data_IF_099767150710
#
_entry.id   IF_099767150710
#
_cell.length_a   1.000
_cell.length_b   1.000
_cell.length_c   1.000
_cell.angle_alpha   90.00
_cell.angle_beta   90.00
_cell.angle_gamma   90.00
#
_symmetry.space_group_name_H-M   'P 1'
#
loop_
_entity.id
_entity.type
_entity.pdbx_description
1 polymer ?
#
# COMPACT_ATOMS: atom_id res chain seq x y z
N UNK A 1 11.43 -2.87 -8.47
CA UNK A 1 12.02 -2.72 -6.86
C UNK A 1 11.03 -1.70 -6.31
N UNK A 2 10.28 -1.93 -5.74
CA UNK A 2 9.61 -1.33 -4.63
C UNK A 2 9.98 -0.28 -3.77
N UNK A 3 9.48 0.68 -4.01
CA UNK A 3 10.28 2.07 -3.38
C UNK A 3 9.30 2.50 -2.22
N UNK A 4 9.98 3.16 -1.06
CA UNK A 4 8.88 3.63 -0.06
C UNK A 4 8.12 4.80 -0.11
N UNK A 5 6.87 5.09 0.18
CA UNK A 5 6.07 6.12 0.01
C UNK A 5 5.92 6.62 1.39
N UNK A 6 5.50 5.76 2.13
CA UNK A 6 5.87 6.58 3.93
C UNK A 6 5.33 5.40 4.88
N UNK A 7 5.70 5.73 5.98
CA UNK A 7 5.25 5.28 7.07
C UNK A 7 4.06 5.23 8.17
N UNK A 8 3.32 4.66 7.89
CA UNK A 8 1.55 5.43 8.98
C UNK A 8 1.66 4.51 10.65
N UNK A 9 1.87 5.13 11.51
CA UNK A 9 1.99 5.50 12.94
C UNK A 9 0.41 5.18 13.74
N UNK A 10 -0.26 4.51 12.51
CA UNK A 10 -2.29 4.96 13.43
C UNK A 10 -1.68 3.65 14.23
N UNK A 11 -1.78 3.02 14.27
CA UNK A 11 -2.26 1.47 15.47
C UNK A 11 -0.49 0.93 15.53
N UNK A 12 -0.05 0.43 14.41
CA UNK A 12 1.24 -0.36 14.64
C UNK A 12 2.17 0.51 13.14
N UNK A 13 3.25 0.44 13.37
CA UNK A 13 3.82 1.34 11.88
C UNK A 13 3.41 0.18 10.86
N UNK A 14 2.61 0.71 10.12
CA UNK A 14 2.51 -0.09 8.78
C UNK A 14 3.33 0.40 7.23
N UNK A 15 4.28 -0.04 6.69
CA UNK A 15 5.36 0.68 5.48
C UNK A 15 4.40 0.46 4.56
N UNK A 16 3.96 1.64 3.96
CA UNK A 16 3.74 1.68 2.33
C UNK A 16 4.93 1.97 1.31
N UNK A 17 4.40 1.19 0.47
CA UNK A 17 5.43 1.04 -0.47
C UNK A 17 5.11 0.61 -1.62
N UNK A 18 5.61 1.07 -3.06
CA UNK A 18 5.23 1.08 -4.57
C UNK A 18 6.34 0.54 -5.29
N UNK A 19 5.46 0.05 -6.45
CA UNK A 19 6.32 -0.38 -7.30
C UNK A 19 5.48 -0.39 -9.20
N UNK A 20 5.81 0.14 -9.71
CA UNK A 20 5.18 0.00 -11.25
C UNK A 20 6.01 -0.88 -11.76
N UNK A 21 4.57 -1.90 -12.90
CA UNK A 21 5.03 -2.87 -13.38
C UNK A 21 4.22 -2.77 -14.99
N UNK A 22 4.31 -3.43 -15.86
CA UNK A 22 4.19 -3.45 -17.03
C UNK A 22 2.79 -3.66 -16.57
N UNK A 23 1.80 -3.92 -15.99
CA UNK A 23 0.98 -3.93 -15.79
C UNK A 23 -0.21 -3.11 -15.54
N UNK A 24 0.77 -2.19 -14.74
CA UNK A 24 0.33 -1.24 -13.78
C UNK A 24 1.06 -1.13 -12.03
N UNK A 25 0.16 0.07 -11.80
CA UNK A 25 1.34 0.52 -10.55
C UNK A 25 0.73 -0.27 -9.15
N UNK A 26 1.56 -1.06 -8.69
CA UNK A 26 0.92 -1.46 -7.45
C UNK A 26 1.48 -0.92 -5.94
N UNK A 27 0.07 -1.00 -4.93
CA UNK A 27 0.89 -0.24 -3.64
C UNK A 27 0.79 -1.63 -2.34
N UNK A 28 1.73 -1.70 -1.70
CA UNK A 28 1.74 -2.44 -0.75
C UNK A 28 1.66 -2.00 0.68
N UNK A 29 1.05 -2.23 1.62
CA UNK A 29 0.59 -2.29 2.86
C UNK A 29 1.47 -3.21 3.76
N UNK A 30 2.40 -2.88 4.39
CA UNK A 30 3.58 -3.97 5.52
C UNK A 30 3.07 -4.06 6.62
N UNK A 31 2.88 -4.39 7.75
CA UNK A 31 2.71 -4.21 9.26
C UNK A 31 3.78 -5.41 9.61
N UNK A 32 4.36 -5.60 10.70
CA UNK A 32 4.95 -6.11 11.39
C UNK A 32 4.14 -6.72 12.52
N UNK A 33 4.00 -7.83 13.04
CA UNK A 33 3.34 -8.02 14.07
C UNK A 33 4.16 -9.51 14.80
N UNK A 34 3.74 -9.80 16.25
CA UNK A 34 3.90 -10.45 16.66
C UNK A 34 3.89 -12.58 16.01
N UNK A 35 4.89 -12.27 15.34
CA UNK A 35 5.53 -14.47 14.85
C UNK A 35 5.00 -13.90 13.24
N UNK A 36 4.88 -12.48 12.81
CA UNK A 36 5.39 -12.41 11.48
C UNK A 36 5.09 -11.04 10.70
N UNK A 37 4.24 -10.92 9.29
CA UNK A 37 3.99 -9.97 8.70
C UNK A 37 2.47 -9.66 8.44
N UNK A 38 1.50 -8.89 7.99
CA UNK A 38 0.52 -8.77 7.49
C UNK A 38 0.70 -7.82 6.17
N UNK A 39 -0.08 -8.25 5.37
CA UNK A 39 0.70 -7.92 4.08
C UNK A 39 -0.66 -7.45 2.91
N UNK A 40 -0.76 -6.38 2.22
CA UNK A 40 -2.01 -6.17 1.72
C UNK A 40 -1.76 -5.46 -0.03
N UNK A 41 -1.78 -5.54 -0.66
CA UNK A 41 -1.78 -5.27 -2.11
C UNK A 41 -2.84 -4.59 -2.90
N UNK A 42 -2.84 -3.64 -3.93
CA UNK A 42 -3.99 -2.78 -4.14
C UNK A 42 -2.78 -2.77 -5.86
N UNK A 43 -3.81 -2.81 -6.68
CA UNK A 43 -3.59 -2.60 -7.95
C UNK A 43 -4.09 -1.31 -8.34
N UNK A 44 -3.48 0.01 -9.08
CA UNK A 44 -4.04 1.67 -9.25
C UNK A 44 -5.60 1.72 -9.79
N UNK A 45 -6.42 0.64 -9.38
CA UNK A 45 -7.67 0.36 -9.74
C UNK A 45 -8.84 0.10 -8.79
N UNK A 46 -7.32 0.22 -7.65
CA UNK A 46 -8.37 -0.11 -5.57
C UNK A 46 -8.65 -1.74 -5.59
N UNK A 47 -8.30 -2.40 -6.96
CA UNK A 47 -8.46 -3.68 -6.36
C UNK A 47 -7.45 -4.61 -5.68
N UNK A 48 -7.84 -5.92 -4.69
CA UNK A 48 -6.88 -6.19 -4.11
C UNK A 48 -6.24 -7.66 -4.54
N UNK A 49 -4.87 -7.55 -4.84
CA UNK A 49 -4.39 -8.05 -5.30
C UNK A 49 -4.06 -9.30 -4.39
N UNK A 50 -3.62 -9.06 -3.29
CA UNK A 50 -3.64 -9.98 -1.83
C UNK A 50 -3.41 -9.11 -0.77
N UNK A 51 -4.04 -10.35 0.24
CA UNK A 51 -4.17 -10.01 1.28
C UNK A 51 -3.75 -11.12 2.23
N UNK A 52 -2.67 -10.64 3.20
CA UNK A 52 -2.22 -11.92 4.34
C UNK A 52 -2.65 -11.14 5.25
N UNK A 53 -3.49 -11.44 5.84
CA UNK A 53 -3.64 -11.05 7.73
C UNK A 53 -4.48 -9.89 8.13
N UNK A 54 -5.01 -9.12 7.03
CA UNK A 54 -5.92 -8.09 7.45
C UNK A 54 -7.20 -8.31 7.10
N UNK A 55 -8.26 -7.57 8.69
CA UNK A 55 -9.35 -7.31 8.46
C UNK A 55 -10.17 -6.63 7.73
N UNK A 56 -11.53 -6.84 7.27
CA UNK A 56 -12.29 -5.64 6.47
C UNK A 56 -12.17 -4.08 7.21
N UNK A 57 -12.16 -3.89 8.22
CA UNK A 57 -12.01 -2.57 9.30
C UNK A 57 -10.83 -2.58 8.54
N UNK A 58 -9.45 -2.71 8.87
CA UNK A 58 -8.03 -2.46 8.03
C UNK A 58 -7.96 -2.36 6.53
N UNK A 59 -8.77 -3.39 6.06
CA UNK A 59 -8.75 -3.01 4.56
C UNK A 59 -9.30 -2.14 3.92
N UNK A 60 -10.64 -1.46 4.34
CA UNK A 60 -11.23 -0.71 4.03
C UNK A 60 -10.38 1.22 4.96
N UNK A 61 -9.46 0.35 5.55
CA UNK A 61 -8.73 1.89 6.39
C UNK A 61 -7.52 2.30 4.56
N UNK A 62 -7.12 1.21 4.52
CA UNK A 62 -6.12 1.49 3.65
C UNK A 62 -6.48 1.65 2.48
N UNK A 63 -7.58 0.95 2.22
CA UNK A 63 -8.03 1.09 0.73
C UNK A 63 -8.70 2.90 0.46
N UNK A 64 -9.35 3.45 1.67
CA UNK A 64 -9.13 4.64 1.95
C UNK A 64 -7.85 5.43 1.81
N UNK A 65 -6.93 5.50 2.27
CA UNK A 65 -6.03 6.14 2.45
C UNK A 65 -5.33 6.25 0.75
N UNK A 66 -5.55 4.72 0.12
CA UNK A 66 -5.18 4.75 -1.34
C UNK A 66 -5.45 5.89 -1.66
N UNK A 67 -6.78 5.90 -1.94
CA UNK A 67 -7.56 6.75 -2.60
C UNK A 67 -7.40 8.08 -2.69
N UNK A 68 -6.68 8.69 -1.14
CA UNK A 68 -6.82 9.80 -1.10
C UNK A 68 -5.31 10.31 -1.26
N UNK A 69 -4.40 9.40 -1.84
CA UNK A 69 -2.95 9.35 -2.00
C UNK A 69 -2.43 8.43 -3.44
N UNK A 70 -3.16 8.21 -4.14
CA UNK A 70 -3.15 7.24 -5.47
C UNK A 70 -2.27 8.32 -6.33
N UNK A 71 -2.57 9.91 -6.36
CA UNK A 71 -2.54 11.24 -7.49
C UNK A 71 -0.77 11.00 -6.59
N UNK A 72 -0.83 11.09 -5.63
CA UNK A 72 0.71 11.48 -5.27
C UNK A 72 1.70 10.16 -5.86
N UNK A 73 1.15 9.06 -5.46
CA UNK A 73 2.30 7.63 -5.38
C UNK A 73 2.62 7.58 -7.09
N UNK A 74 1.06 8.07 -7.85
CA UNK A 74 1.58 8.22 -9.34
C UNK A 74 2.81 9.36 -9.94
N UNK A 75 2.49 10.15 -9.27
CA UNK A 75 3.69 11.15 -9.97
C UNK A 75 5.15 10.48 -9.42
N UNK A 76 4.99 10.32 -8.27
CA UNK A 76 6.12 10.07 -7.31
C UNK A 76 7.06 8.55 -8.26
N UNK A 77 5.69 7.83 -8.72
CA UNK A 77 6.49 6.25 -9.42
C UNK A 77 6.92 6.71 -11.03
N UNK A 78 6.40 8.17 -11.29
CA UNK A 78 6.63 8.68 -12.95
C UNK A 78 7.99 9.54 -12.66
N UNK A 79 7.91 10.08 -11.26
CA UNK A 79 9.33 11.29 -11.75
C UNK A 79 9.00 12.62 -11.66
N UNK A 80 7.46 12.84 -11.63
CA UNK A 80 7.00 14.06 -11.77
C UNK A 80 6.75 15.17 -10.07
N UNK A 81 7.80 15.39 -10.31
CA UNK A 81 8.11 16.38 -9.35
C UNK A 81 9.11 17.65 -9.68
#
# INVERSE_FOLDING_TARGET
>A
MRKHYMTLCVRDNTEVTYVQKATGLEVTFEQSCNGGFKTLIFDEQFRVISNSGFNSSELNYFLEFLKNNISTIKAESRGDF
#
